data_IF_987004281856
#
_entry.id   IF_987004281856
#
_cell.length_a   1.000
_cell.length_b   1.000
_cell.length_c   1.000
_cell.angle_alpha   90.00
_cell.angle_beta   90.00
_cell.angle_gamma   90.00
#
_symmetry.space_group_name_H-M   'P 1'
#
loop_
_entity.id
_entity.type
_entity.pdbx_description
1 polymer ?
#
# COMPACT_ATOMS: atom_id res chain seq x y z
N UNK A 1 13.66 -10.42 -29.37
CA UNK A 1 12.72 -9.98 -28.94
C UNK A 1 12.42 -11.03 -28.41
N UNK A 2 12.05 -11.47 -27.02
CA UNK A 2 11.66 -12.65 -26.28
C UNK A 2 10.49 -12.07 -25.90
N UNK A 3 8.99 -11.99 -26.23
CA UNK A 3 7.74 -12.17 -25.59
C UNK A 3 8.37 -13.63 -24.43
N UNK A 4 8.45 -13.17 -23.32
CA UNK A 4 8.14 -13.58 -22.12
C UNK A 4 7.07 -14.02 -21.54
N UNK A 5 6.31 -15.14 -22.08
CA UNK A 5 5.24 -15.74 -21.40
C UNK A 5 5.22 -16.49 -19.98
N UNK A 6 5.88 -15.52 -19.26
CA UNK A 6 5.79 -15.94 -17.83
C UNK A 6 4.60 -15.78 -16.88
N UNK A 7 4.07 -16.90 -16.00
CA UNK A 7 2.94 -16.67 -14.98
C UNK A 7 3.01 -15.22 -14.77
N UNK A 8 2.14 -14.21 -14.70
CA UNK A 8 2.57 -13.38 -13.89
C UNK A 8 2.38 -13.36 -12.83
N UNK A 9 3.29 -13.29 -12.33
CA UNK A 9 3.55 -13.38 -10.67
C UNK A 9 4.19 -11.87 -9.98
N UNK A 10 2.85 -11.66 -9.14
CA UNK A 10 2.50 -10.32 -9.05
C UNK A 10 3.39 -10.39 -7.27
N UNK A 11 4.51 -9.37 -7.30
CA UNK A 11 4.94 -8.94 -5.94
C UNK A 11 4.85 -7.54 -5.65
N UNK A 12 3.84 -7.74 -4.27
CA UNK A 12 3.19 -6.55 -3.69
C UNK A 12 3.90 -5.68 -2.85
N UNK A 13 4.41 -4.52 -2.92
CA UNK A 13 5.02 -3.40 -1.69
C UNK A 13 4.05 -3.28 -0.47
N UNK A 14 4.15 -3.43 0.69
CA UNK A 14 2.95 -3.06 1.66
C UNK A 14 3.72 -2.49 2.56
N UNK A 15 3.95 -1.17 2.58
CA UNK A 15 4.11 -0.27 3.54
C UNK A 15 3.46 -0.65 5.10
N UNK A 16 4.03 -0.72 6.37
CA UNK A 16 3.51 -1.27 7.82
C UNK A 16 3.19 0.02 8.54
N UNK A 17 2.66 1.09 9.31
CA UNK A 17 2.62 2.05 9.75
C UNK A 17 3.46 1.52 11.21
N UNK A 18 4.32 1.80 11.67
CA UNK A 18 5.03 2.10 12.94
C UNK A 18 5.24 3.11 13.93
N UNK A 19 5.24 4.21 13.45
CA UNK A 19 5.00 5.37 13.96
C UNK A 19 4.36 6.67 13.31
N UNK A 20 3.42 7.42 13.67
CA UNK A 20 3.15 8.46 13.01
C UNK A 20 3.77 9.70 13.79
N UNK A 21 4.56 11.04 12.92
CA UNK A 21 4.64 12.37 12.92
C UNK A 21 3.58 12.98 14.02
N UNK A 22 3.78 13.81 14.92
CA UNK A 22 2.61 13.93 15.01
C UNK A 22 1.61 15.54 14.38
N UNK A 23 2.03 15.73 13.11
CA UNK A 23 1.65 16.27 11.96
C UNK A 23 0.78 15.43 10.91
N UNK A 24 1.30 14.02 11.14
CA UNK A 24 0.39 13.14 9.79
C UNK A 24 -1.04 12.56 10.41
N UNK A 25 -1.56 13.30 11.14
CA UNK A 25 -3.49 13.09 11.02
C UNK A 25 -2.98 12.83 13.07
N UNK A 26 -4.20 12.85 13.71
CA UNK A 26 -3.98 12.88 15.29
C UNK A 26 -4.24 11.82 15.30
N UNK A 27 -3.76 10.60 15.11
CA UNK A 27 -4.10 9.39 15.43
C UNK A 27 -3.28 9.01 16.87
N UNK A 28 -4.08 8.07 17.91
CA UNK A 28 -3.07 7.69 18.91
C UNK A 28 -3.08 6.19 18.61
N UNK A 29 -2.28 5.82 19.28
CA UNK A 29 -1.34 4.46 19.71
C UNK A 29 -2.30 3.73 19.53
N UNK A 30 -3.72 3.72 19.71
CA UNK A 30 -4.38 2.75 19.75
C UNK A 30 -5.01 2.97 17.77
N UNK A 31 -5.61 3.74 17.71
CA UNK A 31 -5.77 4.26 16.14
C UNK A 31 -4.75 3.32 15.02
N UNK A 32 -3.48 3.51 15.16
CA UNK A 32 -2.11 3.24 15.07
C UNK A 32 -2.29 1.66 14.71
N UNK A 33 -2.49 1.19 15.78
CA UNK A 33 -2.25 -0.43 16.30
C UNK A 33 -3.83 -1.00 15.53
N UNK A 34 -4.99 -0.56 15.67
CA UNK A 34 -6.36 -0.80 14.77
C UNK A 34 -5.82 -1.00 12.71
N UNK A 35 -5.28 0.46 12.52
CA UNK A 35 -4.80 0.61 11.03
C UNK A 35 -3.86 -0.79 10.78
N UNK A 36 -2.59 -0.74 11.48
CA UNK A 36 -1.87 -1.74 11.25
C UNK A 36 -2.60 -2.75 11.44
N UNK A 37 -3.64 -3.43 12.00
CA UNK A 37 -4.06 -4.61 12.48
C UNK A 37 -5.38 -5.20 10.85
N UNK A 38 -6.05 -4.15 10.26
CA UNK A 38 -6.54 -3.66 9.47
C UNK A 38 -5.80 -3.68 8.07
N UNK A 39 -4.70 -3.19 7.87
CA UNK A 39 -3.53 -3.09 6.78
C UNK A 39 -3.29 -4.49 6.72
N UNK A 40 -3.04 -5.75 7.62
CA UNK A 40 -2.66 -6.72 7.39
C UNK A 40 -3.40 -7.75 7.03
N UNK A 41 -4.65 -7.70 7.51
CA UNK A 41 -5.51 -8.32 7.08
C UNK A 41 -6.14 -8.11 5.67
N UNK A 42 -6.45 -6.79 5.39
CA UNK A 42 -6.25 -6.87 3.72
C UNK A 42 -5.32 -6.84 3.03
N UNK A 43 -4.21 -6.70 3.12
CA UNK A 43 -2.99 -7.37 2.10
C UNK A 43 -3.02 -8.95 2.42
N UNK A 44 -3.20 -9.53 3.44
CA UNK A 44 -3.45 -10.78 3.33
C UNK A 44 -4.81 -11.39 2.53
N UNK A 45 -6.01 -10.85 2.30
CA UNK A 45 -7.10 -11.07 1.62
C UNK A 45 -7.16 -10.88 -0.34
N UNK A 46 -6.71 -9.67 -0.15
CA UNK A 46 -5.80 -9.56 -1.41
C UNK A 46 -5.32 -10.13 -2.02
N UNK A 47 -4.16 -10.65 -1.59
CA UNK A 47 -2.69 -11.64 -1.84
C UNK A 47 -3.89 -13.05 -2.04
N UNK A 48 -4.94 -13.52 -1.25
CA UNK A 48 -5.53 -15.07 -1.26
C UNK A 48 -6.59 -14.30 -2.56
N UNK A 49 -6.99 -13.75 -2.74
CA UNK A 49 -7.97 -13.14 -4.28
C UNK A 49 -7.53 -13.42 -5.29
N UNK A 50 -6.19 -12.12 -5.20
CA UNK A 50 -5.53 -12.56 -6.59
C UNK A 50 -4.91 -14.44 -6.64
N UNK A 51 -4.64 -14.83 -5.70
CA UNK A 51 -4.22 -16.31 -6.20
C UNK A 51 -5.45 -17.25 -6.70
N UNK A 52 -6.44 -16.88 -6.01
CA UNK A 52 -7.80 -17.34 -6.33
C UNK A 52 -8.09 -17.43 -7.54
N UNK A 53 -7.68 -16.20 -8.25
CA UNK A 53 -7.95 -15.66 -9.41
C UNK A 53 -6.87 -16.13 -10.67
N UNK A 54 -5.80 -17.15 -10.30
CA UNK A 54 -5.22 -17.31 -11.21
C UNK A 54 -3.90 -16.95 -11.03
N UNK A 55 -3.65 -15.53 -10.02
CA UNK A 55 -2.50 -14.62 -9.98
C UNK A 55 -1.47 -15.22 -9.14
N UNK A 56 -0.07 -15.73 -9.43
CA UNK A 56 0.92 -16.01 -8.71
C UNK A 56 1.33 -14.63 -7.44
N UNK A 57 0.49 -14.88 -6.46
CA UNK A 57 0.57 -13.28 -5.94
C UNK A 57 1.60 -13.35 -4.61
N UNK A 58 2.40 -12.44 -4.34
CA UNK A 58 3.78 -12.31 -2.91
C UNK A 58 3.58 -11.39 -2.50
N UNK A 59 3.91 -10.53 -1.15
CA UNK A 59 4.08 -9.50 -0.73
C UNK A 59 5.03 -9.55 -0.19
N UNK A 60 5.51 -8.10 0.39
CA UNK A 60 7.00 -7.81 0.89
C UNK A 60 6.10 -6.29 1.95
N UNK A 61 6.64 -6.62 3.63
CA UNK A 61 6.05 -5.88 4.73
C UNK A 61 7.12 -4.73 4.33
N UNK A 62 7.20 -3.44 4.68
CA UNK A 62 8.18 -2.69 5.07
C UNK A 62 7.51 -1.42 5.71
N UNK A 63 8.24 -1.43 7.21
CA UNK A 63 8.20 -0.43 8.33
C UNK A 63 8.28 1.10 7.53
N UNK A 64 7.01 1.80 8.08
CA UNK A 64 7.09 2.92 7.75
C UNK A 64 6.62 4.14 8.95
N UNK A 65 7.18 5.33 8.91
CA UNK A 65 6.90 6.43 9.69
C UNK A 65 6.12 7.58 9.09
N UNK A 66 4.73 6.63 8.93
CA UNK A 66 3.57 7.40 8.25
C UNK A 66 2.61 6.91 9.08
N UNK A 67 1.27 7.43 9.13
CA UNK A 67 0.06 6.93 9.13
C UNK A 67 -0.77 6.31 8.25
N UNK A 68 -0.24 6.19 6.70
CA UNK A 68 -0.26 5.67 6.15
C UNK A 68 -0.37 4.47 5.55
N UNK A 69 -1.06 3.49 5.16
CA UNK A 69 -0.30 1.94 4.83
C UNK A 69 -0.91 2.09 2.93
N UNK A 70 0.18 2.03 2.25
CA UNK A 70 0.31 1.62 0.73
C UNK A 70 1.11 0.49 0.58
N UNK A 71 -0.46 0.20 -0.53
CA UNK A 71 0.12 -1.21 -1.30
C UNK A 71 -0.05 -0.88 -2.64
N UNK A 72 1.76 -1.43 -3.25
CA UNK A 72 1.90 -1.04 -4.38
C UNK A 72 2.62 -2.42 -5.40
N UNK A 73 2.39 -2.83 -6.54
CA UNK A 73 3.14 -3.45 -7.24
C UNK A 73 4.57 -2.96 -7.12
N UNK A 74 5.05 -4.36 -6.90
CA UNK A 74 7.13 -4.36 -6.68
C UNK A 74 7.16 -4.58 -8.19
N UNK A 75 7.71 -3.33 -8.66
CA UNK A 75 8.33 -3.57 -10.01
C UNK A 75 9.83 -3.48 -10.17
N UNK A 76 10.89 -4.25 -10.86
CA UNK A 76 12.17 -3.95 -10.83
C UNK A 76 12.49 -2.27 -11.62
N UNK A 77 12.03 -1.67 -11.93
CA UNK A 77 11.83 -0.13 -12.81
C UNK A 77 11.23 0.88 -12.04
N UNK A 78 10.53 0.48 -10.79
CA UNK A 78 9.75 1.23 -10.15
C UNK A 78 10.44 1.79 -8.53
N UNK A 79 10.40 3.27 -8.06
CA UNK A 79 11.66 3.11 -6.98
C UNK A 79 10.31 3.47 -6.08
N UNK A 80 9.90 2.59 -4.84
CA UNK A 80 9.07 2.55 -3.98
C UNK A 80 9.33 3.62 -3.36
N UNK A 81 10.17 4.64 -2.47
CA UNK A 81 9.82 5.82 -2.35
C UNK A 81 9.14 6.89 -2.85
N UNK A 82 9.35 6.98 -4.29
CA UNK A 82 8.94 7.59 -5.27
C UNK A 82 7.19 7.41 -5.20
N UNK A 83 6.54 5.77 -5.23
CA UNK A 83 5.53 6.01 -4.92
C UNK A 83 4.88 6.09 -3.77
N UNK A 84 5.91 6.29 -2.82
CA UNK A 84 5.29 6.28 -0.92
C UNK A 84 4.91 7.87 -1.34
N UNK A 85 5.97 8.86 -1.80
CA UNK A 85 5.81 10.30 -1.59
C UNK A 85 5.07 10.45 -2.58
N UNK A 86 4.56 10.00 -3.87
CA UNK A 86 2.99 10.15 -4.31
C UNK A 86 2.14 9.94 -3.96
N UNK A 87 1.76 8.98 -3.37
CA UNK A 87 0.67 8.62 -2.08
C UNK A 87 0.46 9.52 -1.37
N UNK A 88 2.00 9.79 -0.66
CA UNK A 88 1.34 10.60 0.50
C UNK A 88 0.71 11.99 0.12
N UNK A 89 1.42 12.50 -0.73
CA UNK A 89 1.28 14.01 -1.56
C UNK A 89 -0.25 13.56 -2.01
N UNK A 90 -0.61 12.52 -2.93
CA UNK A 90 -2.49 12.25 -3.14
C UNK A 90 -3.28 12.06 -1.87
N UNK A 91 -2.92 11.79 -0.51
CA UNK A 91 -3.53 11.53 0.64
C UNK A 91 -3.46 13.19 0.94
N UNK A 92 -2.49 13.92 1.04
CA UNK A 92 -2.94 15.31 1.50
C UNK A 92 -3.66 16.63 1.01
N UNK A 93 -4.09 16.23 -0.70
CA UNK A 93 -4.45 17.03 -1.58
C UNK A 93 -5.96 16.15 -0.76
N UNK A 94 -6.30 15.21 -0.56
CA UNK A 94 -7.52 14.45 -0.45
C UNK A 94 -7.97 15.02 0.90
N UNK A 95 -8.27 16.20 1.00
CA UNK A 95 -8.41 17.45 2.43
C UNK A 95 -9.52 16.55 3.50
N UNK A 96 -10.03 15.17 2.77
CA UNK A 96 -10.83 14.42 3.97
C UNK A 96 -10.48 13.11 3.79
N UNK A 97 -9.10 12.54 4.37
CA UNK A 97 -9.28 11.06 4.40
C UNK A 97 -10.36 10.49 5.47
N UNK A 98 -11.46 10.30 5.32
CA UNK A 98 -12.52 9.02 6.22
C UNK A 98 -12.26 8.27 6.45
N UNK A 99 -11.59 7.91 7.99
CA UNK A 99 -11.19 7.00 8.67
C UNK A 99 -11.79 5.36 8.06
N UNK A 100 -10.58 4.30 8.04
CA UNK A 100 -11.15 3.13 7.66
C UNK A 100 -11.46 3.04 5.89
N UNK A 101 -10.73 3.69 5.23
CA UNK A 101 -11.10 3.36 3.64
C UNK A 101 -9.88 3.33 3.22
N UNK A 102 -10.07 2.33 2.21
CA UNK A 102 -9.15 2.00 0.91
C UNK A 102 -9.46 3.18 0.03
N UNK A 103 -7.98 3.80 -0.91
CA UNK A 103 -8.36 4.28 -1.96
C UNK A 103 -7.42 3.70 -2.88
N UNK A 104 -7.90 3.64 -4.14
CA UNK A 104 -7.26 2.99 -5.69
C UNK A 104 -6.25 4.65 -5.97
N UNK A 105 -5.27 4.77 -6.13
CA UNK A 105 -4.72 6.00 -6.31
C UNK A 105 -3.61 5.18 -7.41
N UNK A 106 -4.38 6.59 -9.31
CA UNK A 106 -3.25 6.45 -10.11
C UNK A 106 -2.12 7.12 -9.84
N UNK A 107 -0.55 6.63 -9.57
CA UNK A 107 0.24 7.56 -9.91
C UNK A 107 1.25 7.59 -10.95
N UNK A 108 2.02 8.20 -11.47
CA UNK A 108 2.77 8.53 -12.34
C UNK A 108 3.92 7.18 -12.44
N UNK A 109 4.23 6.70 -11.06
CA UNK A 109 4.74 5.38 -10.79
C UNK A 109 3.86 4.43 -10.87
N UNK A 110 2.99 4.37 -11.05
CA UNK A 110 1.37 3.26 -11.58
C UNK A 110 0.14 3.17 -10.29
N UNK A 111 -0.41 2.11 -10.17
CA UNK A 111 -1.22 2.39 -9.24
C UNK A 111 -1.03 1.79 -7.79
N UNK A 112 -1.66 2.45 -6.67
CA UNK A 112 -1.48 2.14 -5.74
C UNK A 112 -2.47 2.01 -4.70
N UNK A 113 -2.84 1.41 -4.09
CA UNK A 113 -3.79 1.26 -2.79
C UNK A 113 -3.06 1.55 -1.17
N UNK A 114 -4.01 2.85 -0.86
CA UNK A 114 -3.75 3.52 0.15
C UNK A 114 -4.95 3.18 1.45
N UNK A 115 -4.30 2.42 2.79
CA UNK A 115 -5.19 2.41 3.62
C UNK A 115 -4.96 3.61 4.83
N UNK A 116 -6.09 3.82 5.21
CA UNK A 116 -6.30 4.93 6.62
C UNK A 116 -7.20 4.31 7.53
#
# INVERSE_FOLDING_TARGET
MVSSSGVDSVKLHCTVPTWCSSSDTCLDLHDLHDLRSRALIFIHDLTASLRTSGISASYRLAPCNSSLCVVCPLSSKRDVNKVKMAAFRAVQHAKHLEREKVLLVDLEDGPALIIT
#
